data_IF_300783788432
#
_entry.id   IF_300783788432
#
_cell.length_a   1.000
_cell.length_b   1.000
_cell.length_c   1.000
_cell.angle_alpha   90.00
_cell.angle_beta   90.00
_cell.angle_gamma   90.00
#
_symmetry.space_group_name_H-M   'P 1'
#
loop_
_entity.id
_entity.type
_entity.pdbx_description
1 polymer ?
#
# COMPACT_ATOMS: atom_id res chain seq x y z
N UNK A 1 15.54 6.63 11.06
CA UNK A 1 15.96 5.63 10.10
C UNK A 1 15.02 4.46 10.25
N UNK A 2 14.67 3.65 8.88
CA UNK A 2 13.98 2.62 9.26
C UNK A 2 13.85 1.41 9.87
N UNK A 3 13.20 0.79 10.79
CA UNK A 3 13.55 -0.80 11.31
C UNK A 3 13.20 -1.83 9.91
N UNK A 4 13.13 -1.60 8.79
CA UNK A 4 13.09 -2.81 7.94
C UNK A 4 13.99 -3.53 8.12
N UNK A 5 14.21 -4.73 7.89
CA UNK A 5 15.26 -5.86 8.31
C UNK A 5 15.26 -7.02 6.73
N UNK A 6 14.43 -6.22 6.08
CA UNK A 6 14.29 -7.35 4.75
C UNK A 6 12.81 -7.85 4.11
N UNK A 7 12.93 -8.24 3.68
CA UNK A 7 11.89 -9.28 3.07
C UNK A 7 11.27 -10.61 3.92
N UNK A 8 10.12 -11.05 3.72
CA UNK A 8 9.93 -12.32 4.32
C UNK A 8 8.47 -12.96 3.51
N UNK A 9 8.41 -14.24 3.54
CA UNK A 9 7.41 -14.85 2.90
C UNK A 9 6.19 -15.20 3.68
N UNK A 10 4.88 -14.95 3.28
CA UNK A 10 3.87 -14.96 4.42
C UNK A 10 3.57 -16.27 4.51
N UNK A 11 3.48 -17.40 3.57
CA UNK A 11 3.12 -17.83 3.24
C UNK A 11 4.16 -19.39 4.26
N UNK A 12 5.48 -19.85 3.75
CA UNK A 12 6.50 -20.11 3.90
C UNK A 12 7.59 -19.95 5.25
N UNK A 13 7.85 -18.30 5.39
CA UNK A 13 8.33 -17.59 6.25
C UNK A 13 10.06 -17.29 5.85
N UNK A 14 9.82 -17.63 4.51
CA UNK A 14 11.76 -17.77 4.03
C UNK A 14 12.29 -16.15 3.87
N UNK A 15 13.22 -15.68 4.25
CA UNK A 15 13.58 -14.45 4.78
C UNK A 15 14.34 -13.89 3.24
N UNK A 16 14.54 -12.48 2.69
CA UNK A 16 15.04 -12.32 1.42
C UNK A 16 15.69 -10.98 1.97
N UNK A 17 16.90 -9.99 1.58
CA UNK A 17 17.57 -9.54 1.37
C UNK A 17 16.61 -7.95 1.18
N UNK A 18 16.97 -7.14 1.62
CA UNK A 18 15.53 -5.78 0.52
C UNK A 18 16.50 -5.70 -0.54
N UNK A 19 15.88 -6.27 -1.78
CA UNK A 19 15.43 -6.18 -3.26
C UNK A 19 14.37 -5.87 -3.51
N UNK A 20 14.30 -5.65 -4.74
CA UNK A 20 12.84 -5.46 -5.86
C UNK A 20 12.67 -6.56 -5.74
N UNK A 21 11.88 -7.69 -5.08
CA UNK A 21 11.59 -8.73 -5.53
C UNK A 21 9.69 -9.05 -5.16
N UNK A 22 9.30 -9.48 -5.32
CA UNK A 22 7.64 -9.51 -4.94
C UNK A 22 7.33 -10.89 -4.29
N UNK A 23 7.85 -12.39 -5.52
CA UNK A 23 7.59 -13.27 -4.97
C UNK A 23 8.69 -14.16 -4.71
N UNK A 24 7.85 -14.98 -3.22
CA UNK A 24 9.03 -16.09 -2.41
C UNK A 24 9.26 -17.15 -3.91
N UNK A 25 10.60 -17.95 -4.02
CA UNK A 25 10.98 -18.52 -4.80
C UNK A 25 11.25 -20.39 -4.61
N UNK A 26 10.53 -19.90 -2.84
CA UNK A 26 10.19 -21.67 -2.15
C UNK A 26 9.22 -21.99 -2.60
N UNK A 27 8.17 -20.61 -2.53
CA UNK A 27 6.43 -21.18 -2.17
C UNK A 27 5.52 -20.35 -3.63
N UNK A 28 6.36 -19.32 -4.34
CA UNK A 28 5.30 -18.22 -4.77
C UNK A 28 4.55 -17.55 -4.33
N UNK A 29 4.41 -17.71 -3.02
CA UNK A 29 3.53 -16.83 -1.81
C UNK A 29 4.51 -15.14 -2.04
N UNK A 30 3.33 -14.23 -1.36
CA UNK A 30 3.83 -12.64 -1.50
C UNK A 30 4.75 -12.44 -0.75
N UNK A 31 5.90 -11.40 -0.88
CA UNK A 31 6.85 -11.30 0.19
C UNK A 31 6.13 -9.93 0.31
N UNK A 32 6.55 -10.13 2.27
CA UNK A 32 6.10 -8.59 2.69
C UNK A 32 7.43 -7.89 3.53
N UNK A 33 7.70 -6.76 3.89
CA UNK A 33 8.38 -6.24 4.93
C UNK A 33 9.00 -6.26 5.93
N UNK A 34 9.93 -6.96 6.24
CA UNK A 34 9.51 -7.30 7.97
C UNK A 34 11.11 -6.29 8.74
N UNK A 35 10.39 -6.32 9.32
CA UNK A 35 10.83 -5.19 10.67
C UNK A 35 11.26 -5.61 12.07
N UNK A 36 12.08 -5.00 12.70
CA UNK A 36 12.82 -5.51 14.15
C UNK A 36 11.73 -4.69 14.90
N UNK A 37 10.49 -5.26 15.67
CA UNK A 37 9.85 -4.44 16.20
C UNK A 37 10.18 -4.11 17.71
N UNK A 38 11.24 -5.19 18.39
CA UNK A 38 11.69 -5.37 19.01
C UNK A 38 12.99 -4.00 19.64
N UNK A 39 13.01 -3.38 18.52
CA UNK A 39 14.29 -2.38 18.19
C UNK A 39 13.46 -1.46 17.84
N UNK A 40 12.74 -1.19 17.62
CA UNK A 40 11.51 -0.01 16.82
C UNK A 40 11.30 0.00 18.54
N UNK A 41 10.08 -0.72 19.21
CA UNK A 41 9.98 -0.47 20.46
C UNK A 41 10.35 0.24 21.33
N UNK A 42 11.94 0.50 21.20
CA UNK A 42 12.58 1.56 22.25
C UNK A 42 12.82 2.83 21.59
N UNK A 43 12.05 3.18 20.63
CA UNK A 43 12.90 4.25 20.08
C UNK A 43 11.36 4.99 19.45
N UNK A 44 10.03 4.16 19.01
CA UNK A 44 9.27 4.77 18.73
C UNK A 44 8.05 4.73 19.54
N UNK A 45 8.02 6.40 19.99
CA UNK A 45 6.57 6.57 20.51
C UNK A 45 6.01 7.67 20.12
N UNK A 46 4.69 7.86 20.62
CA UNK A 46 3.29 8.79 20.18
C UNK A 46 4.23 10.17 19.91
N UNK A 47 5.29 10.45 20.59
CA UNK A 47 4.88 12.17 20.77
C UNK A 47 6.17 12.02 19.56
N UNK A 48 7.28 11.31 18.97
CA UNK A 48 8.19 11.31 17.69
C UNK A 48 6.88 11.15 16.75
N UNK A 49 6.09 9.90 16.62
CA UNK A 49 4.90 10.21 15.52
C UNK A 49 4.56 11.41 15.27
N UNK A 50 4.28 12.09 16.36
CA UNK A 50 3.59 12.95 16.43
C UNK A 50 4.24 14.32 15.95
N UNK A 51 5.34 14.24 16.05
CA UNK A 51 6.52 15.60 15.40
C UNK A 51 6.83 14.94 14.30
N UNK A 52 6.44 14.24 13.50
CA UNK A 52 6.69 14.20 12.44
C UNK A 52 5.74 14.76 11.50
N UNK A 53 5.98 15.15 10.04
CA UNK A 53 4.99 15.44 8.99
C UNK A 53 3.86 15.75 8.75
N UNK A 54 2.97 16.36 8.20
CA UNK A 54 1.42 16.04 8.54
C UNK A 54 1.67 14.73 7.07
N UNK A 55 2.46 13.66 6.56
CA UNK A 55 2.11 13.29 5.27
C UNK A 55 2.45 11.42 6.43
N UNK A 56 2.69 10.34 5.38
CA UNK A 56 2.50 9.35 5.67
C UNK A 56 3.99 9.38 6.08
N UNK A 57 5.06 10.01 5.90
CA UNK A 57 6.06 9.78 6.28
C UNK A 57 6.32 10.40 8.15
N UNK A 58 5.80 10.67 8.76
CA UNK A 58 5.86 10.70 10.23
C UNK A 58 5.50 9.30 10.77
N UNK A 59 5.34 7.84 9.83
CA UNK A 59 5.34 7.05 10.55
C UNK A 59 6.58 6.46 9.84
N UNK A 60 7.88 7.31 8.95
CA UNK A 60 9.25 6.85 8.85
C UNK A 60 9.59 5.57 9.20
N UNK A 61 9.74 5.29 11.06
CA UNK A 61 10.57 4.50 11.26
C UNK A 61 10.13 2.91 11.41
N UNK A 62 8.35 2.86 10.86
CA UNK A 62 8.01 2.11 10.70
C UNK A 62 7.68 1.38 8.94
N UNK A 63 8.00 2.07 7.97
CA UNK A 63 7.77 2.40 6.39
C UNK A 63 9.08 1.99 5.90
N UNK A 64 9.20 1.21 5.01
CA UNK A 64 10.39 0.77 4.14
C UNK A 64 11.49 1.45 3.86
N UNK A 65 12.80 1.18 4.42
CA UNK A 65 13.85 1.97 3.77
C UNK A 65 13.56 2.98 2.52
N UNK A 66 14.37 4.12 2.75
CA UNK A 66 13.94 5.59 1.40
C UNK A 66 15.20 5.59 0.93
N UNK A 67 16.30 5.60 2.22
CA UNK A 67 17.87 5.12 1.99
C UNK A 67 18.56 6.58 1.77
N UNK A 68 17.31 8.14 2.22
CA UNK A 68 17.34 9.14 2.21
C UNK A 68 16.21 10.35 2.32
N UNK A 69 15.93 11.16 1.62
CA UNK A 69 14.35 11.84 1.61
C UNK A 69 13.75 10.59 0.60
N UNK A 70 12.34 11.08 1.34
CA UNK A 70 11.51 10.03 0.84
C UNK A 70 10.86 10.90 -0.48
N UNK A 71 9.96 10.52 -1.28
CA UNK A 71 9.40 11.14 -2.15
C UNK A 71 7.48 11.38 -1.74
N UNK A 72 7.87 12.29 -1.16
CA UNK A 72 6.54 12.76 -0.52
C UNK A 72 5.54 14.19 -1.65
N UNK A 73 4.80 13.70 -1.73
CA UNK A 73 3.60 14.88 -2.55
C UNK A 73 2.69 14.88 -1.42
N UNK A 74 2.51 15.07 -0.26
CA UNK A 74 1.93 15.05 1.40
C UNK A 74 0.58 14.28 1.50
N UNK A 75 1.53 12.51 1.10
CA UNK A 75 0.43 11.76 0.96
C UNK A 75 0.13 10.96 2.70
N UNK A 76 -1.08 10.91 2.61
CA UNK A 76 -1.81 10.17 4.08
C UNK A 76 -1.88 12.11 4.83
N UNK A 77 -2.23 11.82 6.03
CA UNK A 77 -2.77 12.71 7.03
C UNK A 77 -4.33 13.07 6.48
N UNK A 78 -4.55 12.12 6.13
CA UNK A 78 -6.05 12.53 5.29
C UNK A 78 -6.75 13.03 6.49
N UNK A 79 -8.24 13.44 6.16
CA UNK A 79 -9.09 13.44 7.49
C UNK A 79 -10.08 12.51 7.81
N UNK A 80 -9.92 12.12 9.08
CA UNK A 80 -11.06 11.69 9.85
C UNK A 80 -12.37 12.01 10.35
N UNK A 81 -13.42 12.08 9.57
CA UNK A 81 -14.31 12.69 9.75
C UNK A 81 -16.03 11.58 10.40
N UNK A 82 -16.18 12.42 11.74
CA UNK A 82 -17.34 11.86 12.78
C UNK A 82 -18.60 11.96 11.32
N UNK A 83 -19.63 11.18 11.50
CA UNK A 83 -20.59 11.11 10.17
C UNK A 83 -21.67 10.93 10.86
N UNK A 84 -22.28 11.46 12.13
CA UNK A 84 -23.41 11.39 13.00
C UNK A 84 -24.50 11.05 11.97
N UNK A 85 -24.61 12.30 11.25
CA UNK A 85 -26.30 11.60 10.13
C UNK A 85 -26.45 10.34 9.95
N UNK A 86 -24.92 9.93 9.05
CA UNK A 86 -24.90 8.28 8.31
C UNK A 86 -25.33 7.65 9.49
N UNK A 87 -24.49 7.71 10.65
CA UNK A 87 -24.50 6.66 11.71
C UNK A 87 -25.90 6.98 12.52
N UNK A 88 -26.59 7.85 12.30
CA UNK A 88 -28.57 7.43 12.74
C UNK A 88 -28.96 6.98 11.50
N UNK A 89 -28.69 7.35 9.93
CA UNK A 89 -29.30 6.74 8.99
C UNK A 89 -28.90 5.32 9.19
N UNK A 90 -28.16 4.56 9.66
CA UNK A 90 -27.46 3.15 9.47
C UNK A 90 -28.01 2.48 10.68
N UNK A 91 -28.72 3.08 11.52
CA UNK A 91 -28.40 2.56 13.43
C UNK A 91 -27.57 2.25 14.01
N UNK A 92 -26.35 3.04 13.32
CA UNK A 92 -24.88 2.90 14.48
C UNK A 92 -24.84 3.90 15.20
N UNK A 93 -24.48 3.57 16.70
CA UNK A 93 -24.40 4.29 17.62
C UNK A 93 -23.03 5.89 17.22
N UNK A 94 -22.34 5.10 16.04
CA UNK A 94 -20.71 5.87 16.07
C UNK A 94 -20.24 5.23 14.63
N UNK A 95 -20.02 6.63 13.70
CA UNK A 95 -19.44 6.10 12.32
C UNK A 95 -17.98 7.60 12.65
N UNK A 96 -16.97 7.11 11.29
CA UNK A 96 -16.06 7.71 11.13
C UNK A 96 -15.75 7.38 10.00
N UNK A 97 -15.30 8.08 8.71
CA UNK A 97 -15.07 8.28 7.47
C UNK A 97 -13.74 8.81 7.62
N UNK A 98 -12.89 7.99 7.00
CA UNK A 98 -11.23 8.03 6.52
C UNK A 98 -10.99 8.49 5.22
N UNK A 99 -11.17 10.11 4.97
CA UNK A 99 -11.54 10.38 3.31
C UNK A 99 -9.80 9.95 2.65
N UNK A 100 -10.13 9.18 2.19
CA UNK A 100 -8.48 9.12 1.50
C UNK A 100 -8.36 9.81 0.01
N UNK A 101 -9.93 10.48 -0.50
CA UNK A 101 -10.29 11.40 -2.01
C UNK A 101 -9.09 12.77 -1.58
N UNK A 102 -8.72 13.05 -0.10
CA UNK A 102 -8.28 14.20 -0.34
C UNK A 102 -6.61 13.99 -0.06
N UNK A 103 -6.09 12.86 -0.99
CA UNK A 103 -4.44 12.81 -1.66
C UNK A 103 -4.43 13.63 -2.33
N UNK A 104 -2.79 13.44 -2.48
CA UNK A 104 -2.98 14.79 -3.80
C UNK A 104 -3.15 14.21 -5.34
N UNK A 105 -3.52 13.19 -5.68
CA UNK A 105 -4.05 12.52 -6.94
C UNK A 105 -5.43 12.50 -6.45
N UNK A 106 -6.11 12.42 -5.73
CA UNK A 106 -7.33 11.93 -4.98
C UNK A 106 -7.30 10.59 -4.86
N UNK A 107 -6.70 9.68 -4.48
CA UNK A 107 -6.65 8.49 -3.87
C UNK A 107 -5.93 8.01 -2.91
N UNK A 108 -6.17 6.90 -1.75
CA UNK A 108 -5.07 6.18 -1.24
C UNK A 108 -3.96 5.74 -1.90
N UNK A 109 -3.53 5.53 -3.10
CA UNK A 109 -2.74 4.89 -4.16
C UNK A 109 -1.37 5.81 -4.10
N UNK A 110 -1.21 7.44 -3.29
CA UNK A 110 -0.80 8.47 -2.97
C UNK A 110 0.63 7.28 -1.89
N UNK A 111 -0.18 7.03 -0.96
CA UNK A 111 0.52 6.43 0.01
C UNK A 111 1.49 5.35 -0.52
N UNK A 112 0.73 4.07 -1.42
CA UNK A 112 1.71 2.93 -1.48
C UNK A 112 2.16 3.09 -2.52
N UNK A 113 2.18 4.42 -3.64
CA UNK A 113 3.34 4.73 -4.51
C UNK A 113 4.48 5.42 -4.00
N UNK A 114 4.19 6.64 -2.80
CA UNK A 114 5.16 7.10 -1.95
C UNK A 114 5.66 5.96 -1.38
N UNK A 115 5.68 5.36 -0.79
CA UNK A 115 6.31 4.13 -0.25
C UNK A 115 7.59 3.13 -1.35
N UNK A 116 6.62 3.31 -2.50
CA UNK A 116 7.45 2.04 -3.71
C UNK A 116 8.28 3.04 -4.55
N UNK A 117 8.19 4.15 -4.51
CA UNK A 117 8.91 5.02 -4.95
C UNK A 117 10.11 5.51 -4.57
N UNK A 118 9.51 5.76 -3.14
CA UNK A 118 10.77 5.91 -1.89
C UNK A 118 11.95 4.82 -2.07
N UNK A 119 11.63 3.44 -2.13
CA UNK A 119 12.33 2.55 -1.81
C UNK A 119 13.12 2.26 -3.41
N UNK A 120 12.14 2.12 -4.55
CA UNK A 120 12.88 1.81 -5.92
C UNK A 120 14.27 2.92 -5.81
N UNK A 121 13.91 4.38 -5.34
CA UNK A 121 15.24 5.60 -5.05
C UNK A 121 16.21 4.86 -4.61
N UNK A 122 16.12 4.00 -3.61
CA UNK A 122 17.48 3.86 -2.69
C UNK A 122 17.98 2.02 -3.77
N UNK A 123 16.96 1.90 -3.90
CA UNK A 123 17.29 0.34 -5.19
C UNK A 123 18.66 0.91 -6.30
N UNK A 124 18.49 2.09 -6.66
CA UNK A 124 18.67 2.45 -7.92
C UNK A 124 18.00 2.48 -9.26
N UNK A 125 16.41 2.16 -8.94
CA UNK A 125 16.14 3.14 -10.13
C UNK A 125 15.55 3.82 -10.75
N UNK A 126 15.15 4.07 -11.74
CA UNK A 126 15.75 5.74 -12.51
C UNK A 126 14.41 5.61 -13.18
N UNK A 127 12.90 4.99 -13.50
CA UNK A 127 12.17 4.79 -14.24
C UNK A 127 10.85 4.26 -13.35
N UNK A 128 10.26 4.99 -13.16
CA UNK A 128 8.95 4.31 -12.54
C UNK A 128 7.80 4.05 -13.93
N UNK A 129 6.98 2.96 -13.51
CA UNK A 129 5.97 2.19 -14.29
C UNK A 129 4.89 1.63 -13.43
N UNK A 130 4.12 1.24 -14.18
CA UNK A 130 2.90 0.94 -13.47
C UNK A 130 2.03 -0.59 -14.74
N UNK A 131 1.35 -1.41 -14.30
CA UNK A 131 0.33 -1.92 -14.98
C UNK A 131 -0.65 -1.17 -14.49
N UNK A 132 -1.49 -0.56 -15.17
CA UNK A 132 -3.01 0.06 -14.49
C UNK A 132 -3.55 1.08 -15.47
N UNK A 133 -5.15 1.12 -15.18
CA UNK A 133 -5.59 1.74 -15.84
C UNK A 133 -6.77 3.42 -15.07
N UNK A 134 -6.05 3.31 -13.86
CA UNK A 134 -7.08 4.29 -13.22
C UNK A 134 -6.30 4.64 -12.04
N UNK A 135 -6.61 4.94 -10.55
CA UNK A 135 -5.93 5.59 -9.83
C UNK A 135 -4.08 5.36 -9.65
N UNK A 136 -4.00 4.28 -9.80
CA UNK A 136 -2.46 3.65 -9.40
C UNK A 136 -1.80 4.44 -10.68
N UNK A 137 -2.04 4.41 -12.07
CA UNK A 137 -1.48 5.04 -13.30
C UNK A 137 -1.44 6.61 -12.94
N UNK A 138 -2.18 7.53 -12.64
CA UNK A 138 -2.32 8.76 -11.92
C UNK A 138 -1.25 9.13 -11.00
N UNK A 139 -0.91 7.76 -10.04
CA UNK A 139 -0.25 8.36 -8.66
C UNK A 139 0.86 8.55 -9.45
N UNK A 140 1.41 7.23 -9.91
CA UNK A 140 2.25 6.65 -10.44
C UNK A 140 3.17 8.15 -11.14
N UNK A 141 2.62 8.41 -12.30
CA UNK A 141 2.71 9.40 -13.32
C UNK A 141 2.95 10.86 -12.37
N UNK A 142 2.19 11.15 -11.48
CA UNK A 142 2.20 12.02 -10.77
C UNK A 142 3.64 12.21 -9.85
N UNK A 143 3.78 11.44 -9.39
CA UNK A 143 5.18 10.81 -8.35
C UNK A 143 6.53 11.14 -9.13
N UNK A 144 5.96 10.55 -10.22
CA UNK A 144 7.47 9.89 -11.62
C UNK A 144 8.15 11.65 -11.59
N UNK A 145 6.89 12.37 -12.27
CA UNK A 145 6.85 13.77 -12.58
C UNK A 145 7.44 15.29 -11.45
N UNK A 146 7.25 14.32 -9.98
CA UNK A 146 7.64 14.99 -9.01
C UNK A 146 9.30 14.96 -8.56
N UNK A 147 9.37 13.60 -9.17
CA UNK A 147 11.33 13.01 -9.09
C UNK A 147 11.91 13.36 -10.01
N UNK A 148 11.42 14.27 -11.44
CA UNK A 148 11.70 14.01 -12.71
C UNK A 148 12.19 12.88 -13.48
N UNK A 149 11.65 11.68 -12.99
CA UNK A 149 11.75 10.33 -14.01
C UNK A 149 11.01 10.23 -14.78
N UNK A 150 11.09 9.38 -15.81
CA UNK A 150 10.37 9.22 -17.07
C UNK A 150 9.32 8.15 -15.80
N UNK A 151 8.06 8.14 -16.58
CA UNK A 151 7.08 7.03 -16.32
C UNK A 151 6.32 6.50 -17.66
N UNK A 152 6.40 5.20 -17.26
CA UNK A 152 5.66 4.24 -18.26
C UNK A 152 4.57 3.88 -17.54
N UNK A 153 3.01 3.90 -18.38
CA UNK A 153 1.88 3.12 -17.92
C UNK A 153 1.55 2.02 -18.93
N UNK A 154 1.35 1.10 -18.78
CA UNK A 154 1.14 0.33 -19.27
C UNK A 154 -0.19 -0.21 -19.35
N UNK A 155 -1.30 -0.14 -20.51
CA UNK A 155 -2.79 -0.16 -20.63
C UNK A 155 -3.24 -1.34 -21.52
N UNK A 156 -4.45 -1.39 -20.97
CA UNK A 156 -5.25 -2.16 -22.46
C UNK A 156 -5.62 -0.86 -23.72
N UNK A 157 -5.54 -1.76 -24.98
CA UNK A 157 -6.04 -0.22 -25.80
C UNK A 157 -7.34 0.19 -26.32
N UNK A 158 -8.29 -1.00 -25.46
CA UNK A 158 -9.55 -0.12 -25.10
C UNK A 158 -10.75 0.60 -24.04
N UNK A 159 -9.28 1.53 -23.38
CA UNK A 159 -9.58 2.15 -22.41
C UNK A 159 -10.10 2.95 -22.39
N UNK A 160 -11.14 3.45 -21.25
CA UNK A 160 -11.84 5.25 -22.02
C UNK A 160 -10.87 6.34 -21.76
N UNK A 161 -11.18 6.80 -22.94
CA UNK A 161 -10.10 8.39 -23.09
C UNK A 161 -9.96 9.24 -22.03
N UNK A 162 -10.88 9.56 -21.27
CA UNK A 162 -10.86 10.36 -19.49
C UNK A 162 -9.73 9.51 -18.99
N UNK A 163 -9.48 7.76 -18.57
CA UNK A 163 -8.79 7.54 -18.15
C UNK A 163 -7.42 7.57 -18.15
N UNK A 164 -7.03 7.54 -19.44
CA UNK A 164 -5.73 7.72 -20.28
C UNK A 164 -5.61 9.54 -19.70
N UNK A 165 -6.34 10.19 -20.43
CA UNK A 165 -5.71 11.65 -19.80
C UNK A 165 -5.18 12.12 -18.82
N UNK A 166 -5.60 11.49 -17.71
CA UNK A 166 -6.04 11.81 -16.11
C UNK A 166 -4.54 11.37 -15.74
N UNK A 167 -3.91 10.18 -16.64
CA UNK A 167 -2.69 9.95 -16.50
C UNK A 167 -1.45 10.80 -17.44
N UNK A 168 -1.64 10.57 -18.19
CA UNK A 168 -1.08 11.48 -19.84
C UNK A 168 -0.58 12.97 -19.27
N UNK A 169 -1.19 13.66 -18.52
CA UNK A 169 -1.20 15.38 -18.01
C UNK A 169 0.06 15.56 -17.24
N UNK A 170 0.42 14.52 -15.93
CA UNK A 170 1.91 14.39 -15.56
C UNK A 170 3.29 14.23 -16.71
N UNK A 171 2.77 14.03 -18.57
CA UNK A 171 4.04 14.12 -19.16
C UNK A 171 4.42 12.65 -19.30
N UNK A 172 4.00 11.50 -18.81
CA UNK A 172 4.36 10.04 -18.94
C UNK A 172 4.30 9.79 -20.42
N UNK A 173 4.82 8.27 -20.35
CA UNK A 173 4.57 7.51 -21.80
C UNK A 173 3.44 6.68 -21.19
N UNK A 174 2.02 6.51 -22.34
CA UNK A 174 1.16 5.75 -21.99
C UNK A 174 1.49 4.76 -23.23
N UNK A 175 1.73 3.27 -22.83
CA UNK A 175 1.93 1.94 -23.74
C UNK A 175 0.67 1.42 -23.87
N UNK A 176 -0.70 1.57 -24.87
CA UNK A 176 -1.72 0.73 -25.14
C UNK A 176 -1.03 -0.48 -25.18
N UNK A 177 -2.18 -1.85 -24.99
CA UNK A 177 -1.52 -2.99 -25.62
C UNK A 177 -2.80 -3.66 -26.26
N UNK A 178 -2.47 -4.12 -27.40
CA UNK A 178 -4.01 -5.11 -27.61
C UNK A 178 -4.32 -6.01 -27.20
N UNK A 179 -4.70 -6.03 -25.89
CA UNK A 179 -5.03 -7.29 -24.94
C UNK A 179 -5.78 -7.07 -23.99
N UNK A 180 -6.33 -8.14 -23.68
CA UNK A 180 -6.70 -8.07 -22.15
C UNK A 180 -6.17 -7.62 -20.59
N UNK A 181 -6.56 -7.17 -19.68
CA UNK A 181 -5.84 -7.45 -18.61
C UNK A 181 -4.58 -7.74 -18.02
N UNK A 182 -4.94 -9.50 -18.32
CA UNK A 182 -3.74 -10.62 -17.93
C UNK A 182 -2.62 -10.41 -18.79
N UNK A 183 -2.90 -10.38 -20.47
CA UNK A 183 -2.35 -10.05 -21.33
C UNK A 183 -1.26 -8.83 -20.81
N UNK A 184 -1.81 -7.66 -20.47
CA UNK A 184 -0.76 -6.13 -19.85
C UNK A 184 0.05 -7.08 -18.50
N UNK A 185 -0.84 -7.56 -17.73
CA UNK A 185 0.27 -8.20 -16.52
C UNK A 185 1.08 -9.21 -16.83
N UNK A 186 1.15 -10.03 -18.08
CA UNK A 186 2.21 -10.74 -18.53
C UNK A 186 2.98 -9.75 -19.42
N UNK A 187 2.90 -9.25 -20.32
CA UNK A 187 3.95 -8.22 -21.14
C UNK A 187 4.90 -7.47 -19.94
N UNK A 188 4.37 -7.13 -18.80
CA UNK A 188 4.80 -6.08 -17.55
C UNK A 188 5.51 -6.96 -17.15
N UNK A 189 5.58 -8.56 -16.85
CA UNK A 189 6.72 -9.18 -16.10
C UNK A 189 7.68 -9.63 -16.80
N UNK A 190 7.43 -9.58 -18.38
CA UNK A 190 8.58 -9.46 -19.26
C UNK A 190 10.04 -8.48 -19.33
N UNK A 191 9.03 -6.84 -18.91
CA UNK A 191 9.17 -5.81 -19.17
C UNK A 191 10.35 -5.64 -18.16
N UNK A 192 9.94 -6.17 -16.79
CA UNK A 192 10.52 -6.48 -15.80
C UNK A 192 12.16 -6.35 -15.63
N UNK A 193 12.22 -7.96 -16.49
CA UNK A 193 13.36 -8.60 -16.82
C UNK A 193 14.13 -8.10 -18.14
N UNK A 194 13.77 -7.24 -19.31
CA UNK A 194 14.32 -6.44 -20.28
C UNK A 194 14.87 -5.09 -19.58
N UNK A 195 14.06 -4.50 -18.64
CA UNK A 195 14.26 -2.50 -18.77
C UNK A 195 14.35 -2.98 -16.83
N UNK A 196 15.87 -3.41 -16.68
CA UNK A 196 16.00 -3.95 -14.83
C UNK A 196 15.99 -2.28 -14.06
N UNK A 197 16.09 -1.37 -14.64
CA UNK A 197 16.01 -0.14 -14.17
C UNK A 197 14.44 0.78 -14.26
N UNK A 198 13.35 -0.14 -14.47
CA UNK A 198 12.23 -0.01 -14.23
C UNK A 198 11.56 -0.49 -12.86
N UNK A 199 10.48 0.86 -12.16
CA UNK A 199 10.47 0.23 -11.02
C UNK A 199 8.84 0.24 -10.98
N UNK A 200 8.62 -1.07 -11.20
CA UNK A 200 6.90 -1.51 -11.39
C UNK A 200 6.63 -1.40 -10.30
N UNK A 201 5.35 0.01 -9.71
CA UNK A 201 5.03 0.01 -8.29
C UNK A 201 4.14 -1.41 -8.07
N UNK A 202 3.55 -2.00 -8.70
CA UNK A 202 1.99 -3.14 -8.32
C UNK A 202 3.21 -4.79 -9.14
N UNK A 203 4.54 -4.89 -9.47
CA UNK A 203 4.76 -5.59 -9.70
C UNK A 203 6.15 -5.92 -9.25
N UNK A 204 7.30 -5.62 -9.11
CA UNK A 204 8.64 -6.33 -8.71
C UNK A 204 9.20 -5.03 -7.90
N UNK A 205 7.94 -3.86 -6.89
CA UNK A 205 8.00 -3.54 -5.99
C UNK A 205 6.69 -3.37 -5.19
N UNK A 206 6.11 -4.70 -5.70
CA UNK A 206 4.57 -5.28 -4.63
C UNK A 206 4.71 -5.20 -3.36
N UNK A 207 6.63 -5.87 -2.91
CA UNK A 207 6.27 -5.87 -0.79
C UNK A 207 6.33 -4.24 -0.60
N UNK A 208 7.05 -3.41 -1.09
CA UNK A 208 6.97 -2.33 -0.46
C UNK A 208 5.95 -1.13 -0.76
N UNK A 209 5.49 -1.28 -2.06
CA UNK A 209 4.14 -0.67 -2.53
C UNK A 209 2.46 -0.96 -1.24
N UNK A 210 2.69 -2.54 -0.71
CA UNK A 210 2.05 -2.54 -0.03
C UNK A 210 2.05 -1.79 0.94
N UNK A 211 3.39 -1.50 1.48
CA UNK A 211 3.43 -1.37 3.41
C UNK A 211 2.51 0.57 3.46
N UNK A 212 2.51 1.00 2.29
CA UNK A 212 1.34 2.51 2.18
C UNK A 212 0.14 2.26 2.98
N UNK A 213 -0.59 1.04 2.85
CA UNK A 213 -1.78 0.98 2.86
C UNK A 213 -1.93 0.94 4.13
N UNK A 214 -0.85 0.39 5.03
CA UNK A 214 -0.71 0.27 6.82
C UNK A 214 -0.52 1.64 7.57
N UNK A 215 -0.95 2.64 6.79
CA UNK A 215 -0.35 3.87 7.56
C UNK A 215 -2.43 4.40 7.38
N UNK A 216 -2.68 4.27 7.05
CA UNK A 216 -4.36 3.95 7.13
C UNK A 216 -4.46 3.70 8.73
N UNK A 217 -4.12 2.56 9.35
CA UNK A 217 -4.46 2.40 10.45
C UNK A 217 -3.90 3.57 11.65
N UNK A 218 -2.57 3.60 11.28
CA UNK A 218 -1.76 4.62 12.36
C UNK A 218 -2.28 5.44 12.10
N UNK A 219 -3.09 6.28 11.23
CA UNK A 219 -3.27 7.31 11.19
C UNK A 219 -4.59 7.20 12.09
N UNK A 220 -5.80 6.23 11.69
CA UNK A 220 -7.08 6.39 12.59
C UNK A 220 -6.63 6.28 13.75
N UNK A 221 -5.35 5.35 14.22
CA UNK A 221 -5.39 5.34 15.63
C UNK A 221 -4.50 6.93 16.10
N UNK A 222 -4.01 7.72 15.48
CA UNK A 222 -3.81 8.86 15.99
C UNK A 222 -4.49 9.77 16.11
N UNK A 223 -5.56 10.07 15.40
CA UNK A 223 -6.50 10.85 15.38
C UNK A 223 -7.84 10.55 15.82
N UNK A 224 -7.91 9.11 16.30
CA UNK A 224 -8.85 8.97 17.21
C UNK A 224 -8.29 8.96 19.02
N UNK A 225 -7.20 9.65 18.85
CA UNK A 225 -6.51 9.85 20.33
C UNK A 225 -6.12 8.09 20.76
N UNK A 226 -5.10 7.92 20.25
CA UNK A 226 -4.11 6.59 20.34
C UNK A 226 -5.15 5.57 20.80
N UNK A 227 -6.77 5.75 20.09
CA UNK A 227 -7.57 4.31 20.62
C UNK A 227 -7.82 3.47 19.05
N UNK A 228 -8.22 2.07 19.32
CA UNK A 228 -8.21 1.50 18.25
C UNK A 228 -9.83 0.84 18.38
N UNK A 229 -10.13 1.68 17.16
CA UNK A 229 -11.86 1.42 16.59
C UNK A 229 -12.10 -0.13 16.93
N UNK A 230 -13.13 -0.52 17.35
CA UNK A 230 -14.21 -1.95 17.42
C UNK A 230 -13.70 -2.69 15.49
N UNK A 231 -13.80 -2.04 15.02
CA UNK A 231 -14.57 -2.26 13.91
C UNK A 231 -13.81 -1.24 12.74
N UNK A 232 -13.51 -2.01 11.60
CA UNK A 232 -12.78 -1.62 10.26
C UNK A 232 -13.44 -1.49 8.77
N UNK A 233 -14.26 -0.95 8.51
CA UNK A 233 -15.04 -1.68 6.56
C UNK A 233 -14.05 -0.72 6.16
N UNK A 234 -13.30 -1.96 4.68
CA UNK A 234 -12.48 -1.35 4.15
C UNK A 234 -13.30 -1.91 2.64
N UNK A 235 -13.42 -1.34 1.35
CA UNK A 235 -13.47 -1.94 0.35
C UNK A 235 -12.20 -2.77 -0.70
N UNK A 236 -12.86 -3.89 -1.00
CA UNK A 236 -11.54 -5.22 -1.71
C UNK A 236 -11.64 -5.18 -2.84
N UNK A 237 -10.10 -5.12 -3.64
CA UNK A 237 -10.28 -5.13 -4.56
C UNK A 237 -9.05 -6.64 -4.53
N UNK A 238 -8.27 -6.42 -4.71
CA UNK A 238 -7.58 -7.98 -4.32
C UNK A 238 -6.83 -7.90 -2.65
N UNK A 239 -7.84 -7.33 -1.68
CA UNK A 239 -7.56 -7.24 -0.57
C UNK A 239 -6.10 -7.09 0.15
N UNK A 240 -5.29 -6.33 -0.55
CA UNK A 240 -4.55 -5.91 0.06
C UNK A 240 -4.54 -5.11 1.22
N UNK A 241 -4.99 -3.62 0.57
CA UNK A 241 -5.43 -2.68 2.00
C UNK A 241 -5.92 -3.33 3.01
N UNK A 242 -6.92 -4.28 2.92
CA UNK A 242 -7.71 -4.57 4.33
C UNK A 242 -6.38 -5.49 4.98
N UNK A 243 -5.61 -6.22 4.66
CA UNK A 243 -4.94 -7.30 5.09
C UNK A 243 -3.73 -5.90 5.35
N UNK A 244 -2.85 -5.08 5.11
CA UNK A 244 -2.43 -4.06 5.66
C UNK A 244 -3.03 -3.47 6.65
N UNK A 245 -3.72 -2.65 6.37
CA UNK A 245 -4.72 -2.10 7.66
C UNK A 245 -4.67 -3.04 9.02
N UNK A 246 -4.90 -4.21 9.23
CA UNK A 246 -5.07 -5.14 10.01
C UNK A 246 -3.43 -5.38 10.33
N UNK A 247 -2.43 -5.12 9.48
CA UNK A 247 -1.12 -5.20 9.76
C UNK A 247 -0.13 -4.18 10.88
N UNK A 248 -1.02 -2.81 10.34
CA UNK A 248 -0.67 -1.87 11.57
C UNK A 248 -1.28 -1.53 12.80
N UNK A 249 -2.54 -2.30 12.88
CA UNK A 249 -2.93 -2.13 13.87
C UNK A 249 -2.62 -3.15 14.96
N UNK A 250 -2.09 -3.86 14.58
CA UNK A 250 -0.88 -5.50 15.33
C UNK A 250 0.20 -4.71 15.60
N UNK A 251 1.04 -4.02 14.61
CA UNK A 251 2.03 -3.36 14.79
C UNK A 251 2.00 -2.36 15.94
N UNK A 252 1.37 -1.32 16.01
CA UNK A 252 1.03 -0.32 17.26
C UNK A 252 0.57 -1.10 18.71
N UNK A 253 0.18 -2.39 18.60
CA UNK A 253 0.03 -3.49 19.87
C UNK A 253 0.65 -3.34 20.03
N UNK A 254 1.82 -3.96 19.27
CA UNK A 254 3.08 -5.06 19.71
C UNK A 254 4.07 -4.14 20.00
N UNK A 255 4.55 -2.95 19.54
CA UNK A 255 5.05 -1.38 19.78
C UNK A 255 4.46 -1.32 21.05
N UNK A 256 3.17 -1.46 21.72
CA UNK A 256 2.55 -0.96 23.05
C UNK A 256 2.49 0.79 22.80
N UNK A 257 1.80 0.81 21.75
CA UNK A 257 1.40 2.43 21.72
C UNK A 257 0.01 2.39 21.44
N UNK A 258 -0.73 1.24 21.90
CA UNK A 258 -2.15 1.05 22.36
C UNK A 258 -2.23 -0.29 22.95
N UNK A 259 -3.55 -0.32 23.07
CA UNK A 259 -3.74 -1.46 24.09
C UNK A 259 -5.48 -1.52 23.45
N UNK A 260 -6.01 -3.01 23.88
CA UNK A 260 -7.37 -3.59 23.83
C UNK A 260 -7.46 -4.73 22.70
N UNK A 261 -8.52 -5.00 22.51
CA UNK A 261 -8.85 -6.17 21.35
C UNK A 261 -8.91 -5.73 20.13
N UNK A 262 -7.97 -6.47 19.40
CA UNK A 262 -8.10 -5.87 17.70
C UNK A 262 -8.95 -5.16 17.01
N UNK A 263 -9.19 -4.83 16.50
CA UNK A 263 -10.47 -4.01 15.58
C UNK A 263 -10.58 -5.51 14.61
N UNK A 264 -12.56 -5.24 14.80
CA UNK A 264 -13.24 -6.43 13.70
C UNK A 264 -12.84 -5.76 12.28
N UNK A 265 -12.14 -6.92 11.43
CA UNK A 265 -12.10 -6.30 9.61
C UNK A 265 -13.30 -6.46 9.05
N UNK A 266 -13.64 -5.55 8.24
CA UNK A 266 -15.17 -6.10 7.27
C UNK A 266 -14.69 -5.58 5.96
N UNK A 267 -14.91 -6.46 5.26
CA UNK A 267 -14.44 -5.82 3.69
C UNK A 267 -15.64 -6.16 2.56
N UNK A 268 -15.80 -5.52 1.48
CA UNK A 268 -17.04 -4.73 0.98
C UNK A 268 -16.00 -4.67 -0.13
N UNK A 269 -17.28 -5.70 -1.29
CA UNK A 269 -16.75 -5.72 -2.55
C UNK A 269 -18.17 -5.35 -3.29
N UNK A 270 -18.29 -5.11 -4.69
CA UNK A 270 -19.27 -4.81 -5.63
C UNK A 270 -19.78 -6.53 -5.94
N UNK A 271 -21.19 -6.69 -5.81
CA UNK A 271 -22.15 -7.85 -6.40
C UNK A 271 -21.64 -8.63 -8.01
N UNK A 272 -21.11 -7.33 -9.07
CA UNK A 272 -20.57 -7.87 -9.79
C UNK A 272 -19.21 -8.53 -10.06
N UNK A 273 -18.57 -8.24 -8.94
CA UNK A 273 -17.47 -8.61 -8.73
C UNK A 273 -16.74 -9.03 -7.22
N UNK A 274 -16.98 -10.20 -7.04
CA UNK A 274 -16.66 -10.17 -5.75
C UNK A 274 -16.28 -11.61 -5.18
N UNK A 275 -14.69 -11.95 -5.89
CA UNK A 275 -13.87 -13.11 -5.66
C UNK A 275 -13.47 -13.36 -4.37
N UNK A 276 -13.53 -12.70 -3.54
CA UNK A 276 -12.67 -12.49 -2.60
C UNK A 276 -14.14 -13.25 -1.25
N UNK A 277 -15.40 -12.47 -1.59
CA UNK A 277 -16.41 -12.98 -0.77
C UNK A 277 -16.96 -14.18 -1.38
N UNK A 278 -16.99 -14.44 -2.33
CA UNK A 278 -17.13 -15.98 -2.72
C UNK A 278 -16.03 -16.79 -2.63
N UNK A 279 -14.95 -16.93 -1.71
CA UNK A 279 -14.01 -17.79 -1.98
C UNK A 279 -14.31 -18.47 -0.55
N UNK A 280 -14.19 -19.66 -1.03
CA UNK A 280 -13.94 -20.43 0.36
C UNK A 280 -13.08 -20.92 1.22
N UNK A 281 -12.96 -20.93 2.39
CA UNK A 281 -11.81 -20.60 3.50
C UNK A 281 -10.64 -21.79 3.43
N UNK A 282 -9.47 -20.98 2.40
CA UNK A 282 -8.76 -22.26 3.00
C UNK A 282 -8.24 -22.41 4.50
N UNK A 283 -8.52 -23.58 4.88
CA UNK A 283 -8.02 -24.32 6.23
C UNK A 283 -6.70 -24.61 5.81
N UNK A 284 -5.82 -23.38 7.02
CA UNK A 284 -4.50 -23.41 7.01
C UNK A 284 -4.08 -25.06 7.44
N UNK A 285 -3.64 -25.34 6.60
CA UNK A 285 -2.92 -26.68 6.65
C UNK A 285 -1.88 -26.44 7.92
N UNK A 286 -2.01 -27.10 9.00
CA UNK A 286 -1.34 -27.09 9.98
C UNK A 286 0.18 -27.59 9.78
N UNK A 287 0.89 -26.83 9.74
CA UNK A 287 2.42 -27.24 9.79
C UNK A 287 2.84 -28.01 10.87
N UNK A 288 2.87 -29.63 10.73
CA UNK A 288 3.78 -30.58 11.13
C UNK A 288 4.74 -30.08 11.35
N UNK A 289 5.44 -29.53 12.14
CA UNK A 289 6.61 -29.22 12.69
C UNK A 289 7.19 -31.39 12.93
N UNK A 290 8.21 -31.20 12.15
CA UNK A 290 9.03 -32.98 12.55
C UNK A 290 9.83 -33.09 14.06
#
# INVERSE_FOLDING_TARGET
MSFAVGLRCRECGTTYPTEARYSCDECFGPLEVAYDLEAAKKVVTRERIAAGPASIWRYHDLLPDHGGEPVDLGAGWTPLKRADRLAAELGLSELWLKDDTRNPTGSFKDRVVSCALSSARQLGFTTAACASTGNLATSVAAHAAALGWPSVTVIPSDLEKSKVAMTAIFGGVVLAVEGNYDDVNRLCAELVDSHPDWAFANVNLRAYYAEGSKTLAYEIVEQLGWELPAQVLAPIASGSQLTKIAKGFREFTELGLVSGPPPVMFGAQATGCSPVACSEPKRRAARRSP
#
